data_IF_903731721060
#
_entry.id   IF_903731721060
#
_cell.length_a   1.000
_cell.length_b   1.000
_cell.length_c   1.000
_cell.angle_alpha   90.00
_cell.angle_beta   90.00
_cell.angle_gamma   90.00
#
_symmetry.space_group_name_H-M   'P 1'
#
loop_
_entity.id
_entity.type
_entity.pdbx_description
1 polymer ?
#
# COMPACT_ATOMS: atom_id res chain seq x y z
N UNK A 1 28.16 25.73 54.70
CA UNK A 1 26.95 25.10 53.94
C UNK A 1 27.14 23.51 53.88
N UNK A 2 26.36 22.53 53.98
CA UNK A 2 27.01 21.32 54.00
C UNK A 2 27.44 20.07 52.61
N UNK A 3 27.84 19.95 52.13
CA UNK A 3 27.95 19.17 51.13
C UNK A 3 26.80 17.83 50.93
N UNK A 4 26.60 18.11 51.62
CA UNK A 4 25.07 16.96 51.65
C UNK A 4 23.91 16.97 51.01
N UNK A 5 24.02 18.44 51.34
CA UNK A 5 22.34 19.63 50.74
C UNK A 5 22.54 19.35 49.01
N UNK A 6 23.69 19.87 48.80
CA UNK A 6 23.94 19.84 47.11
C UNK A 6 24.18 18.34 46.42
N UNK A 7 24.48 17.33 47.11
CA UNK A 7 24.19 16.17 46.33
C UNK A 7 22.45 15.20 46.66
N UNK A 8 21.73 15.76 47.65
CA UNK A 8 20.44 15.45 47.78
C UNK A 8 19.51 16.28 46.42
N UNK A 9 20.15 17.49 46.03
CA UNK A 9 19.31 18.35 44.67
C UNK A 9 19.50 17.48 43.83
N UNK A 10 21.34 17.11 43.70
CA UNK A 10 21.65 16.62 41.91
C UNK A 10 20.82 15.17 42.41
N UNK A 11 20.67 14.53 42.83
CA UNK A 11 19.75 13.21 43.12
C UNK A 11 18.41 13.43 42.32
N UNK A 12 17.89 14.29 43.02
CA UNK A 12 16.32 14.71 42.49
C UNK A 12 16.04 14.98 40.73
N UNK A 13 17.32 15.91 40.39
CA UNK A 13 17.36 16.36 38.93
C UNK A 13 17.92 15.06 37.72
N UNK A 14 18.47 14.05 38.85
CA UNK A 14 18.37 12.52 37.92
C UNK A 14 17.54 11.65 38.30
N UNK A 15 16.73 11.50 39.38
CA UNK A 15 15.88 10.86 39.10
C UNK A 15 14.07 11.00 38.21
N UNK A 16 14.31 12.38 37.80
CA UNK A 16 13.47 13.13 36.80
C UNK A 16 13.67 12.46 35.42
N UNK A 17 15.15 12.35 35.09
CA UNK A 17 15.23 12.03 33.80
C UNK A 17 15.42 10.49 33.58
N UNK A 18 15.81 9.44 34.62
CA UNK A 18 15.06 8.16 33.85
C UNK A 18 14.25 8.18 33.79
N UNK A 19 12.62 8.74 34.47
CA UNK A 19 11.54 8.52 33.99
C UNK A 19 11.16 9.36 32.68
N UNK A 20 11.35 10.12 32.77
CA UNK A 20 11.46 10.89 30.86
C UNK A 20 11.95 9.83 29.79
N UNK A 21 12.81 9.28 30.10
CA UNK A 21 13.90 8.30 28.94
C UNK A 21 13.34 7.16 29.05
N UNK A 22 12.22 6.72 29.93
CA UNK A 22 11.69 5.55 29.88
C UNK A 22 10.19 5.53 29.02
N UNK A 23 9.30 6.49 29.48
CA UNK A 23 8.68 6.63 28.58
C UNK A 23 9.08 7.08 26.79
N UNK A 24 9.94 7.78 26.48
CA UNK A 24 10.53 7.98 25.65
C UNK A 24 10.79 6.80 24.68
N UNK A 25 11.77 5.87 25.74
CA UNK A 25 12.25 4.50 25.14
C UNK A 25 10.75 3.93 24.56
N UNK A 26 9.43 3.78 25.48
CA UNK A 26 8.40 3.07 25.28
C UNK A 26 7.21 3.54 24.07
N UNK A 27 7.29 4.97 24.18
CA UNK A 27 7.22 5.51 22.67
C UNK A 27 7.73 5.11 21.31
N UNK A 28 8.93 5.21 21.83
CA UNK A 28 9.80 4.73 20.34
C UNK A 28 10.04 3.78 19.86
N UNK A 29 9.82 2.42 21.03
CA UNK A 29 9.21 1.20 20.94
C UNK A 29 8.15 0.81 19.82
N UNK A 30 7.00 1.52 21.03
CA UNK A 30 5.78 1.54 20.14
C UNK A 30 5.40 2.04 18.51
N UNK A 31 6.44 3.46 18.38
CA UNK A 31 6.49 3.68 17.35
C UNK A 31 7.12 3.03 16.20
N UNK A 32 8.34 2.52 16.35
CA UNK A 32 9.03 1.41 15.75
C UNK A 32 8.19 -0.25 15.23
N UNK A 33 7.47 -0.78 16.91
CA UNK A 33 6.32 -1.63 16.17
C UNK A 33 5.31 -1.36 14.74
N UNK A 34 4.72 0.03 15.37
CA UNK A 34 3.40 0.24 14.40
C UNK A 34 4.50 0.19 12.71
N UNK A 35 5.36 0.37 12.77
CA UNK A 35 6.05 0.66 11.16
C UNK A 35 6.99 -1.25 11.20
N UNK A 36 6.51 -2.19 12.24
CA UNK A 36 7.18 -3.22 11.61
C UNK A 36 6.22 -4.34 11.19
N UNK A 37 4.80 -3.56 11.80
CA UNK A 37 3.58 -4.45 11.45
C UNK A 37 3.45 -4.11 9.67
N UNK A 38 4.30 -2.73 9.40
CA UNK A 38 4.43 -2.18 8.02
C UNK A 38 4.84 -3.32 6.73
N UNK A 39 5.98 -4.24 7.37
CA UNK A 39 6.25 -5.46 6.10
C UNK A 39 4.80 -6.39 6.72
N UNK A 40 3.71 -5.71 6.02
CA UNK A 40 2.24 -6.95 5.91
C UNK A 40 2.44 -7.78 4.72
N UNK A 41 2.95 -8.76 5.58
CA UNK A 41 2.65 -10.39 4.47
C UNK A 41 1.73 -9.85 2.85
N UNK A 42 2.22 -10.27 2.35
CA UNK A 42 1.45 -9.89 0.65
C UNK A 42 0.38 -10.82 0.33
N UNK A 43 -1.08 -9.42 0.73
CA UNK A 43 -2.13 -10.38 0.97
C UNK A 43 -2.63 -10.23 -0.38
N UNK A 44 -3.32 -11.84 -0.27
CA UNK A 44 -4.22 -12.48 -1.62
C UNK A 44 -5.67 -12.03 -1.71
N UNK A 45 -6.27 -11.76 -2.53
CA UNK A 45 -7.23 -11.88 -2.82
C UNK A 45 -8.02 -11.98 -4.11
N UNK A 46 -9.31 -12.88 -3.79
CA UNK A 46 -9.93 -12.50 -5.20
C UNK A 46 -11.15 -11.73 -5.71
N UNK A 47 -10.89 -11.37 -7.03
CA UNK A 47 -11.34 -10.35 -7.87
C UNK A 47 -12.18 -10.72 -8.75
N UNK A 48 -13.47 -10.37 -9.12
CA UNK A 48 -13.72 -10.31 -10.53
C UNK A 48 -13.08 -9.20 -11.99
N UNK A 49 -12.61 -9.98 -12.21
CA UNK A 49 -11.95 -9.24 -13.46
C UNK A 49 -12.61 -9.12 -14.90
N UNK A 50 -12.90 -7.93 -15.25
CA UNK A 50 -13.05 -7.75 -16.77
C UNK A 50 -12.01 -6.87 -17.07
N UNK A 51 -11.72 -6.49 -18.60
CA UNK A 51 -10.91 -5.93 -19.41
C UNK A 51 -11.64 -5.18 -20.27
N UNK A 52 -11.21 -3.86 -20.94
CA UNK A 52 -10.86 -2.84 -21.75
C UNK A 52 -9.93 -2.55 -22.52
N UNK A 53 -10.49 -2.12 -23.91
CA UNK A 53 -9.20 -1.18 -24.75
C UNK A 53 -9.92 0.26 -24.73
N UNK A 54 -8.48 1.06 -25.49
CA UNK A 54 -8.75 2.38 -25.91
C UNK A 54 -8.50 3.36 -24.31
N UNK A 55 -7.68 3.01 -23.50
CA UNK A 55 -7.83 3.84 -22.36
C UNK A 55 -6.60 5.04 -22.84
N UNK A 56 -6.93 6.48 -22.43
CA UNK A 56 -6.25 7.54 -22.17
C UNK A 56 -5.60 8.28 -20.77
N UNK A 57 -6.40 8.43 -20.28
CA UNK A 57 -5.57 9.47 -18.99
C UNK A 57 -6.94 8.37 -17.93
N UNK A 58 -6.18 7.86 -16.48
CA UNK A 58 -6.43 7.37 -15.95
C UNK A 58 -6.73 8.27 -14.54
N UNK A 59 -7.74 7.89 -13.57
CA UNK A 59 -8.57 9.10 -12.70
C UNK A 59 -7.37 9.25 -11.59
N UNK A 60 -6.11 8.74 -11.77
CA UNK A 60 -4.38 8.85 -11.11
C UNK A 60 -3.75 10.04 -11.61
N UNK A 61 -4.17 10.56 -12.95
CA UNK A 61 -3.87 11.43 -13.85
C UNK A 61 -2.57 10.92 -14.56
N UNK A 62 -2.33 9.37 -14.85
CA UNK A 62 -1.45 8.81 -15.60
C UNK A 62 -1.92 8.66 -16.83
N UNK A 63 -0.92 8.12 -17.90
CA UNK A 63 -1.74 7.42 -18.79
C UNK A 63 -1.70 5.53 -18.91
N UNK A 64 -2.69 5.17 -19.67
CA UNK A 64 -3.16 4.13 -19.82
C UNK A 64 -2.09 3.03 -20.02
N UNK A 65 -1.63 2.25 -19.66
CA UNK A 65 -0.41 1.13 -20.27
C UNK A 65 -0.21 -0.22 -19.37
N UNK A 66 -0.30 -0.86 -21.12
CA UNK A 66 -0.47 -2.45 -20.88
C UNK A 66 1.31 -2.93 -21.26
N UNK A 67 2.12 -3.30 -20.28
CA UNK A 67 3.12 -3.86 -20.28
C UNK A 67 3.32 -5.25 -19.92
N UNK A 68 3.18 -6.09 -20.55
CA UNK A 68 3.19 -7.79 -20.09
C UNK A 68 4.82 -8.04 -19.27
N UNK A 69 5.81 -7.50 -19.58
CA UNK A 69 7.40 -7.68 -19.10
C UNK A 69 7.46 -6.42 -18.05
N UNK A 70 6.66 -5.30 -17.49
CA UNK A 70 6.72 -4.87 -16.76
C UNK A 70 5.04 -4.34 -15.73
N UNK A 71 4.74 -3.37 -15.63
CA UNK A 71 3.99 -2.55 -14.86
C UNK A 71 2.81 -2.25 -15.52
N UNK A 72 1.55 -2.81 -15.61
CA UNK A 72 0.85 -2.30 -16.40
C UNK A 72 -0.23 -1.16 -15.38
N UNK A 73 -1.28 -0.70 -16.02
CA UNK A 73 -2.04 0.48 -14.87
C UNK A 73 -3.56 -0.63 -14.98
N UNK A 74 -4.32 -0.47 -13.72
CA UNK A 74 -5.66 -1.17 -13.55
C UNK A 74 -6.69 -0.09 -12.87
N UNK A 75 -8.18 -0.61 -13.67
CA UNK A 75 -8.92 0.68 -12.69
C UNK A 75 -9.41 -0.80 -11.31
N UNK A 76 -9.83 0.08 -10.46
CA UNK A 76 -10.40 -0.43 -9.36
C UNK A 76 -11.33 0.20 -8.40
N UNK A 77 -11.82 -0.31 -7.16
CA UNK A 77 -12.13 0.40 -6.32
C UNK A 77 -11.17 0.86 -5.15
N UNK A 78 -10.81 2.49 -5.10
CA UNK A 78 -10.04 3.15 -4.19
C UNK A 78 -10.02 2.75 -2.60
N UNK A 79 -11.50 2.36 -2.19
CA UNK A 79 -11.77 2.11 -0.93
C UNK A 79 -11.40 0.80 -0.52
N UNK A 80 -10.97 -0.16 -1.31
CA UNK A 80 -10.47 -1.45 -1.12
C UNK A 80 -8.93 -1.76 -1.50
N UNK A 81 -8.73 -0.88 -2.87
CA UNK A 81 -7.55 -1.27 -3.14
C UNK A 81 -7.16 0.67 -3.50
N UNK A 82 -6.62 1.41 -2.57
CA UNK A 82 -5.98 2.67 -2.40
C UNK A 82 -5.01 2.80 -3.74
N UNK A 83 -5.09 4.01 -4.58
CA UNK A 83 -4.60 3.93 -5.94
C UNK A 83 -2.83 4.22 -5.45
N UNK A 84 -1.91 3.82 -6.26
CA UNK A 84 -0.58 3.52 -6.41
C UNK A 84 -0.39 1.97 -5.66
N UNK A 85 -1.33 1.21 -5.46
CA UNK A 85 -1.07 -0.04 -4.69
C UNK A 85 -0.84 -0.79 -6.15
N UNK A 86 0.87 -1.71 -5.74
CA UNK A 86 1.10 -2.70 -6.84
C UNK A 86 0.43 -3.91 -6.28
N UNK A 87 -0.01 -4.56 -7.56
CA UNK A 87 -0.70 -5.55 -7.76
C UNK A 87 0.15 -7.15 -8.66
N UNK A 88 0.14 -7.75 -7.94
CA UNK A 88 0.27 -9.11 -9.27
C UNK A 88 -1.24 -9.86 -9.26
N UNK A 89 -1.16 -10.16 -11.03
CA UNK A 89 -2.53 -10.25 -10.78
C UNK A 89 -2.56 -11.78 -11.63
N UNK A 90 -3.21 -12.71 -11.04
CA UNK A 90 -3.01 -13.99 -12.48
C UNK A 90 -3.41 -13.79 -13.59
N UNK A 91 -2.74 -14.43 -14.62
CA UNK A 91 -2.69 -15.10 -15.86
C UNK A 91 -2.37 -13.04 -16.50
N UNK A 92 -2.58 -11.91 -16.01
CA UNK A 92 -2.35 -10.80 -16.42
C UNK A 92 -0.73 -10.10 -16.21
N UNK A 93 -0.25 -10.33 -15.46
CA UNK A 93 1.09 -9.88 -14.76
C UNK A 93 1.10 -8.65 -13.45
N UNK A 94 2.01 -7.84 -13.70
CA UNK A 94 1.95 -6.43 -12.75
C UNK A 94 1.54 -5.84 -13.34
N UNK A 95 0.87 -4.71 -12.17
CA UNK A 95 -0.32 -3.61 -12.48
C UNK A 95 0.00 -2.56 -11.15
N UNK A 96 -0.25 -1.77 -11.28
CA UNK A 96 -0.75 -0.59 -10.13
C UNK A 96 -1.93 0.03 -10.32
N UNK A 97 -2.44 0.32 -9.53
CA UNK A 97 -3.92 0.86 -9.19
C UNK A 97 -3.81 2.22 -9.35
N UNK A 98 -4.72 2.47 -10.74
CA UNK A 98 -4.15 4.03 -11.10
C UNK A 98 -5.51 4.22 -11.85
N UNK A 99 -6.63 3.95 -11.92
CA UNK A 99 -8.07 4.21 -12.45
C UNK A 99 -8.93 3.46 -11.71
N UNK A 100 -10.04 4.29 -12.30
CA UNK A 100 -11.60 4.04 -11.57
C UNK A 100 -12.66 4.13 -12.32
N UNK A 101 -13.90 3.26 -12.34
CA UNK A 101 -14.98 3.33 -12.76
C UNK A 101 -16.34 3.41 -11.93
N UNK A 102 -17.48 3.86 -12.69
CA UNK A 102 -18.59 3.59 -12.31
C UNK A 102 -19.24 2.60 -11.74
N UNK A 103 -18.74 1.19 -12.75
CA UNK A 103 -18.97 -0.28 -12.25
C UNK A 103 -17.88 -0.57 -12.05
N UNK A 104 -17.00 -0.45 -11.43
CA UNK A 104 -15.67 -0.73 -10.92
C UNK A 104 -16.17 -0.58 -9.27
N UNK A 105 -16.59 -1.55 -8.68
CA UNK A 105 -16.83 -1.49 -7.13
C UNK A 105 -16.68 -2.54 -6.42
N UNK A 106 -16.36 -2.57 -5.13
CA UNK A 106 -15.51 -3.87 -3.92
C UNK A 106 -14.63 -4.69 -4.94
N UNK A 107 -14.10 -5.63 -4.66
CA UNK A 107 -12.94 -6.53 -5.18
C UNK A 107 -13.83 -6.55 -6.32
N UNK A 108 -13.39 -5.73 -7.39
CA UNK A 108 -13.59 -5.63 -9.20
C UNK A 108 -12.42 -4.93 -9.46
N UNK A 109 -12.17 -5.89 -10.70
CA UNK A 109 -10.98 -5.12 -11.70
C UNK A 109 -11.45 -4.71 -13.13
N UNK A 110 -10.74 -3.63 -13.30
CA UNK A 110 -11.17 -3.65 -15.24
C UNK A 110 -9.21 -3.27 -15.49
N UNK A 111 -9.03 -4.52 -16.34
CA UNK A 111 -7.88 -4.63 -17.22
C UNK A 111 -7.19 -3.59 -18.06
N UNK A 112 -6.47 -2.80 -17.98
CA UNK A 112 -5.91 -2.35 -19.43
C UNK A 112 -5.47 -3.34 -20.49
N UNK A 113 -5.52 -3.41 -21.81
CA UNK A 113 -5.27 -3.92 -23.07
C UNK A 113 -5.23 -3.22 -24.50
N UNK A 114 -4.49 -3.42 -24.77
CA UNK A 114 -3.63 -2.57 -25.98
C UNK A 114 -4.39 -2.50 -27.02
N UNK A 115 -5.09 -3.75 -27.72
CA UNK A 115 -5.92 -3.82 -28.39
C UNK A 115 -7.50 -4.51 -27.96
N UNK A 116 -8.71 -4.34 -28.40
CA UNK A 116 -10.24 -4.92 -28.14
C UNK A 116 -9.61 -6.14 -28.49
N UNK A 117 -9.13 -6.88 -29.17
CA UNK A 117 -9.02 -8.38 -29.62
C UNK A 117 -8.77 -8.97 -27.84
N UNK A 118 -7.56 -8.53 -27.68
CA UNK A 118 -7.19 -8.81 -26.28
C UNK A 118 -8.02 -8.82 -25.21
N UNK A 119 -8.63 -7.61 -24.93
CA UNK A 119 -9.29 -7.65 -24.12
C UNK A 119 -10.87 -8.84 -24.21
N UNK A 120 -11.21 -8.65 -25.26
CA UNK A 120 -12.52 -9.98 -25.32
C UNK A 120 -11.99 -11.10 -25.50
N UNK A 121 -10.40 -11.31 -25.97
CA UNK A 121 -9.89 -12.80 -25.41
C UNK A 121 -10.04 -12.90 -23.69
N UNK A 122 -9.36 -12.27 -23.34
CA UNK A 122 -9.61 -11.65 -21.83
C UNK A 122 -10.97 -12.19 -21.04
N UNK A 123 -11.97 -11.61 -21.72
CA UNK A 123 -13.39 -11.97 -21.11
C UNK A 123 -13.73 -11.18 -19.82
N UNK A 124 -14.34 -11.82 -19.31
CA UNK A 124 -14.73 -11.97 -17.49
C UNK A 124 -14.58 -12.80 -16.79
N UNK A 125 -13.64 -12.60 -15.60
CA UNK A 125 -13.14 -13.91 -14.90
C UNK A 125 -13.12 -13.32 -13.53
N UNK A 126 -12.96 -14.32 -12.71
CA UNK A 126 -12.68 -14.36 -10.81
C UNK A 126 -11.14 -14.71 -11.57
N UNK A 127 -9.99 -13.67 -10.59
CA UNK A 127 -8.59 -13.94 -10.38
C UNK A 127 -8.01 -13.82 -9.34
N UNK A 128 -7.16 -14.47 -8.97
CA UNK A 128 -5.90 -14.48 -7.86
C UNK A 128 -5.11 -12.60 -8.10
N UNK A 129 -5.13 -12.01 -7.06
CA UNK A 129 -4.60 -11.15 -6.78
C UNK A 129 -3.75 -10.81 -5.07
N UNK A 130 -2.81 -10.21 -5.67
CA UNK A 130 -1.57 -10.50 -4.97
C UNK A 130 -1.24 -8.74 -4.39
N UNK A 131 -1.91 -8.51 -3.02
CA UNK A 131 -1.45 -6.92 -2.88
C UNK A 131 -0.10 -7.05 -2.54
N UNK A 132 0.78 -6.15 -3.18
CA UNK A 132 2.43 -6.00 -2.73
C UNK A 132 2.89 -4.23 -1.96
N UNK A 133 1.92 -3.71 -2.02
CA UNK A 133 2.22 -2.70 -0.76
C UNK A 133 1.92 -1.41 -2.25
N UNK A 134 2.30 -0.30 -1.68
CA UNK A 134 2.73 0.94 -2.38
C UNK A 134 3.81 1.22 -2.91
N UNK A 135 4.30 2.03 -3.01
CA UNK A 135 5.60 2.91 -3.87
C UNK A 135 6.87 3.32 -2.32
N UNK A 136 6.14 2.99 -1.09
CA UNK A 136 6.68 3.25 0.35
C UNK A 136 7.33 2.17 0.24
N UNK A 137 6.41 0.42 0.00
CA UNK A 137 6.99 -0.75 0.35
C UNK A 137 8.15 -1.14 0.04
N UNK A 138 8.38 -0.52 -1.08
CA UNK A 138 9.35 -1.16 -2.13
C UNK A 138 10.94 0.08 -2.41
#
# INVERSE_FOLDING_TARGET
MSKSYKWKRVMKKLGVSIGALSIFGILIMNFSSYKAEAATANKEIVCSATAYAAGTMTASGIKSVRNENGISTVAVDPRMIPYGTYLYIEDYGYAVAADTGVAIKGYKLDLFFNSYSEACNWGKKDVKVIILGDSTNL
#
